data_IF_077512589473
#
_entry.id   IF_077512589473
#
_cell.length_a   1.000
_cell.length_b   1.000
_cell.length_c   1.000
_cell.angle_alpha   90.00
_cell.angle_beta   90.00
_cell.angle_gamma   90.00
#
_symmetry.space_group_name_H-M   'P 1'
#
loop_
_entity.id
_entity.type
_entity.pdbx_description
1 polymer ?
#
# COMPACT_ATOMS: atom_id res chain seq x y z
N UNK A 1 12.35 -33.02 20.53
CA UNK A 1 11.33 -32.38 19.69
C UNK A 1 12.05 -30.95 19.74
N UNK A 2 11.94 -30.39 18.29
CA UNK A 2 12.89 -28.86 18.35
C UNK A 2 11.91 -28.13 18.48
N UNK A 3 11.96 -27.07 19.71
CA UNK A 3 10.96 -26.07 20.51
C UNK A 3 10.99 -24.80 19.34
N UNK A 4 11.65 -24.96 18.84
CA UNK A 4 11.88 -23.45 18.01
C UNK A 4 11.60 -23.65 16.33
N UNK A 5 11.46 -25.39 15.91
CA UNK A 5 10.96 -24.97 14.59
C UNK A 5 12.22 -25.45 13.74
N UNK A 6 11.89 -25.23 12.35
CA UNK A 6 13.23 -24.97 11.46
C UNK A 6 12.86 -23.67 10.21
N UNK A 7 13.37 -22.67 10.57
CA UNK A 7 13.54 -21.48 10.21
C UNK A 7 12.88 -21.34 8.88
N UNK A 8 13.93 -22.49 7.66
CA UNK A 8 13.64 -22.31 6.53
C UNK A 8 12.34 -22.68 5.94
N UNK A 9 11.71 -24.04 6.36
CA UNK A 9 10.39 -24.15 6.04
C UNK A 9 9.68 -23.58 6.80
N UNK A 10 9.45 -23.35 7.67
CA UNK A 10 8.62 -22.08 7.95
C UNK A 10 8.33 -21.19 7.27
N UNK A 11 9.45 -20.00 6.86
CA UNK A 11 9.38 -18.87 5.88
C UNK A 11 9.15 -19.69 4.65
N UNK A 12 9.52 -20.90 4.13
CA UNK A 12 8.64 -21.34 2.49
C UNK A 12 7.54 -21.69 2.87
N UNK A 13 7.04 -21.90 3.93
CA UNK A 13 5.69 -22.33 3.97
C UNK A 13 4.73 -21.11 4.43
N UNK A 14 5.10 -20.13 4.91
CA UNK A 14 4.93 -18.97 4.99
C UNK A 14 4.69 -17.67 3.51
N UNK A 15 5.52 -18.53 2.72
CA UNK A 15 5.63 -17.94 1.05
C UNK A 15 4.16 -18.13 0.38
N UNK A 16 4.12 -19.85 0.47
CA UNK A 16 3.55 -20.59 0.14
C UNK A 16 2.24 -20.38 0.24
N UNK A 17 1.77 -19.77 1.27
CA UNK A 17 0.50 -19.58 1.91
C UNK A 17 0.14 -18.13 1.53
N UNK A 18 1.02 -17.31 1.57
CA UNK A 18 0.89 -16.17 1.19
C UNK A 18 0.53 -16.20 -0.57
N UNK A 19 1.13 -16.78 -1.39
CA UNK A 19 0.37 -17.25 -2.77
C UNK A 19 -0.52 -17.77 -3.09
N UNK A 20 -1.17 -18.51 -2.06
CA UNK A 20 -2.44 -19.71 -1.96
C UNK A 20 -3.50 -18.57 -1.85
N UNK A 21 -3.12 -17.77 -0.86
CA UNK A 21 -4.28 -17.03 -0.75
C UNK A 21 -4.07 -15.42 -1.85
N UNK A 22 -3.17 -15.09 -2.49
CA UNK A 22 -3.67 -14.13 -3.86
C UNK A 22 -3.83 -15.20 -5.12
N UNK A 23 -3.64 -16.24 -5.32
CA UNK A 23 -4.30 -17.28 -6.01
C UNK A 23 -6.29 -17.27 -5.78
N UNK A 24 -6.61 -17.58 -4.41
CA UNK A 24 -7.68 -17.66 -4.07
C UNK A 24 -8.59 -15.97 -4.46
N UNK A 25 -7.91 -15.19 -4.04
CA UNK A 25 -8.50 -13.74 -4.07
C UNK A 25 -8.50 -13.29 -5.64
N UNK A 26 -7.99 -13.79 -6.29
CA UNK A 26 -8.14 -13.96 -8.16
C UNK A 26 -8.87 -14.50 -8.48
N UNK A 27 -9.45 -15.44 -7.89
CA UNK A 27 -10.59 -16.52 -8.31
C UNK A 27 -11.81 -15.45 -8.79
N UNK A 28 -12.14 -15.78 -10.03
CA UNK A 28 -13.25 -14.83 -10.09
C UNK A 28 -14.77 -15.18 -9.69
N UNK A 29 -14.89 -16.30 -9.48
CA UNK A 29 -16.10 -17.05 -8.88
C UNK A 29 -16.64 -18.08 -7.59
N UNK A 30 -16.12 -17.79 -6.91
CA UNK A 30 -15.86 -18.29 -5.62
C UNK A 30 -16.44 -17.34 -4.39
N UNK A 31 -17.85 -18.30 -3.71
CA UNK A 31 -19.04 -17.33 -3.07
C UNK A 31 -18.33 -16.92 -1.30
N UNK A 32 -17.23 -17.85 -1.26
CA UNK A 32 -16.42 -17.95 0.10
C UNK A 32 -14.96 -17.54 0.42
N UNK A 33 -14.74 -16.62 -0.98
CA UNK A 33 -13.40 -16.17 -1.32
C UNK A 33 -12.68 -14.98 -0.56
N UNK A 34 -13.17 -14.23 0.11
CA UNK A 34 -13.07 -13.10 1.34
C UNK A 34 -12.59 -13.70 2.37
N UNK A 35 -13.01 -14.70 2.76
CA UNK A 35 -13.00 -15.52 3.82
C UNK A 35 -11.64 -16.69 3.88
N UNK A 36 -11.78 -17.38 2.72
CA UNK A 36 -10.30 -18.04 2.62
C UNK A 36 -9.60 -17.35 2.23
N UNK A 37 -9.54 -16.20 1.30
CA UNK A 37 -8.41 -15.21 1.37
C UNK A 37 -7.54 -14.84 2.70
N UNK A 38 -8.52 -14.33 3.49
CA UNK A 38 -8.32 -13.82 5.13
C UNK A 38 -7.54 -15.24 6.32
N UNK A 39 -8.18 -16.45 6.08
CA UNK A 39 -7.80 -17.58 6.45
C UNK A 39 -6.28 -17.38 6.10
N UNK A 40 -5.75 -17.70 4.64
CA UNK A 40 -4.93 -18.20 4.35
C UNK A 40 -3.72 -17.12 4.10
N UNK A 41 -4.21 -15.84 4.28
CA UNK A 41 -3.15 -14.17 4.29
C UNK A 41 -3.02 -14.60 6.25
N UNK A 42 -3.60 -14.61 7.11
CA UNK A 42 -3.29 -14.91 8.56
C UNK A 42 -2.56 -15.97 8.55
N UNK A 43 -2.64 -17.03 8.61
CA UNK A 43 -1.86 -18.15 8.64
C UNK A 43 -0.70 -18.15 7.76
N UNK A 44 -0.12 -17.48 6.56
CA UNK A 44 0.54 -17.08 5.71
C UNK A 44 1.38 -15.91 7.07
N UNK A 45 1.05 -14.99 7.60
CA UNK A 45 1.31 -14.27 8.90
C UNK A 45 1.69 -15.03 10.16
N UNK A 46 1.26 -15.86 10.38
CA UNK A 46 1.54 -16.97 12.01
C UNK A 46 2.73 -17.89 11.15
N UNK A 47 3.14 -18.26 10.01
CA UNK A 47 4.42 -18.98 9.90
C UNK A 47 5.33 -18.07 9.32
N UNK A 48 5.32 -16.62 8.91
CA UNK A 48 6.14 -15.65 8.98
C UNK A 48 6.70 -15.34 10.26
N UNK A 49 5.73 -14.96 11.01
CA UNK A 49 6.53 -13.99 12.49
C UNK A 49 6.69 -16.01 13.34
N UNK A 50 6.45 -16.51 12.98
CA UNK A 50 7.08 -18.34 13.79
C UNK A 50 8.66 -18.36 12.80
N UNK A 51 8.60 -18.09 12.04
CA UNK A 51 10.08 -17.81 11.44
C UNK A 51 10.66 -17.05 11.66
N UNK A 52 10.86 -15.82 12.20
CA UNK A 52 11.46 -14.93 12.40
C UNK A 52 11.71 -15.24 13.94
N UNK A 53 10.86 -16.23 14.80
CA UNK A 53 11.25 -16.05 16.47
C UNK A 53 11.89 -17.71 15.90
N UNK A 54 12.08 -18.71 15.22
CA UNK A 54 13.09 -19.95 15.01
C UNK A 54 13.97 -19.40 14.67
N UNK A 55 14.39 -18.09 13.40
CA UNK A 55 15.74 -17.52 13.20
C UNK A 55 16.13 -17.11 14.69
N UNK A 56 15.89 -16.50 15.44
CA UNK A 56 16.30 -16.10 16.58
C UNK A 56 16.18 -16.84 17.54
N UNK A 57 15.91 -18.14 17.68
CA UNK A 57 15.99 -18.89 19.03
C UNK A 57 15.13 -18.95 19.58
N UNK A 58 13.86 -18.06 19.82
CA UNK A 58 12.85 -18.01 20.40
C UNK A 58 11.38 -19.21 20.03
N UNK A 59 11.42 -19.98 20.93
CA UNK A 59 10.33 -20.73 21.13
C UNK A 59 9.08 -20.19 20.56
N UNK A 60 8.47 -21.22 19.64
CA UNK A 60 7.60 -20.97 18.76
C UNK A 60 6.46 -22.03 19.39
N UNK A 61 6.52 -22.60 20.63
CA UNK A 61 5.13 -23.74 21.13
C UNK A 61 4.83 -22.94 22.65
N UNK A 62 3.75 -22.98 23.28
CA UNK A 62 3.58 -23.15 24.18
C UNK A 62 4.03 -23.99 25.07
N UNK A 63 3.83 -23.47 26.67
CA UNK A 63 4.85 -24.93 27.52
C UNK A 63 3.55 -26.01 27.28
N UNK A 64 4.38 -27.05 27.26
CA UNK A 64 3.86 -28.59 27.39
C UNK A 64 2.77 -28.80 28.65
N UNK A 65 1.04 -28.69 28.31
CA UNK A 65 0.34 -29.38 29.28
C UNK A 65 0.49 -31.00 29.12
N UNK A 66 -0.04 -31.73 30.09
CA UNK A 66 -0.36 -32.93 30.61
C UNK A 66 -1.37 -33.32 29.83
N UNK A 67 -1.12 -34.32 28.92
CA UNK A 67 -2.35 -35.02 28.49
C UNK A 67 -2.99 -34.28 27.31
N UNK A 68 -2.57 -33.13 26.71
CA UNK A 68 -2.89 -32.26 25.75
C UNK A 68 -1.98 -32.74 24.33
N UNK A 69 -2.45 -32.19 23.45
CA UNK A 69 -1.63 -31.77 22.33
C UNK A 69 -0.67 -30.46 22.28
N UNK A 70 0.79 -30.95 21.52
CA UNK A 70 1.52 -29.59 21.39
C UNK A 70 0.55 -28.93 20.82
N UNK A 71 0.78 -27.41 21.69
CA UNK A 71 0.52 -26.41 20.73
C UNK A 71 1.25 -25.22 20.53
N UNK A 72 1.22 -24.48 19.01
CA UNK A 72 2.29 -23.38 18.27
C UNK A 72 1.81 -22.63 18.53
N UNK A 73 2.69 -21.61 19.45
CA UNK A 73 2.01 -19.88 19.37
C UNK A 73 0.66 -19.69 18.48
N UNK A 74 -0.32 -19.16 19.28
CA UNK A 74 -1.18 -17.85 18.07
C UNK A 74 -0.33 -16.97 17.47
N UNK A 75 -0.98 -16.24 15.92
CA UNK A 75 -0.65 -15.10 15.53
C UNK A 75 -0.09 -14.15 16.46
N UNK A 76 -0.89 -13.87 17.15
CA UNK A 76 -1.23 -12.77 18.33
C UNK A 76 -0.04 -13.04 19.46
N UNK A 77 0.13 -13.60 20.06
CA UNK A 77 1.13 -14.74 20.62
C UNK A 77 2.71 -14.09 20.39
N UNK A 78 2.77 -14.78 18.66
CA UNK A 78 3.68 -15.16 18.47
C UNK A 78 4.83 -13.49 18.10
N UNK A 79 3.22 -12.38 17.38
CA UNK A 79 3.63 -11.34 17.55
C UNK A 79 3.88 -10.28 18.30
N UNK A 80 3.44 -10.68 19.73
CA UNK A 80 3.26 -10.06 20.89
C UNK A 80 5.02 -10.28 20.98
N UNK A 81 5.78 -11.77 21.05
CA UNK A 81 6.71 -12.27 21.37
C UNK A 81 8.12 -11.37 20.28
N UNK A 82 7.45 -11.22 19.14
CA UNK A 82 8.55 -11.00 17.90
C UNK A 82 8.33 -9.85 17.80
N UNK A 83 8.14 -8.96 18.93
CA UNK A 83 7.81 -7.03 19.16
C UNK A 83 9.59 -6.76 19.07
N UNK A 84 10.29 -7.42 19.85
CA UNK A 84 11.67 -6.79 20.33
C UNK A 84 12.88 -7.39 18.59
N UNK A 85 11.92 -8.00 17.88
CA UNK A 85 12.77 -8.64 16.43
C UNK A 85 12.49 -7.94 15.11
N UNK A 86 11.27 -7.06 15.69
CA UNK A 86 10.67 -6.03 14.39
C UNK A 86 12.07 -5.00 14.13
N UNK A 87 12.58 -4.97 12.09
CA UNK A 87 13.26 -4.27 12.03
C UNK A 87 12.78 -2.47 12.06
N UNK A 88 13.55 -1.97 12.19
CA UNK A 88 13.31 -0.17 12.28
C UNK A 88 12.72 0.22 11.32
N UNK A 89 12.52 -0.34 9.86
CA UNK A 89 12.23 -0.02 8.76
C UNK A 89 10.79 -0.30 9.11
N UNK A 90 10.41 -1.30 9.81
CA UNK A 90 8.89 -1.70 9.73
C UNK A 90 8.39 -1.76 11.04
N UNK A 91 7.25 0.06 11.34
CA UNK A 91 7.03 0.06 12.50
C UNK A 91 6.36 -1.29 13.03
N UNK A 92 6.52 -1.86 13.88
CA UNK A 92 5.63 -2.72 15.04
C UNK A 92 3.81 -2.43 15.39
N UNK A 93 3.53 -0.94 15.83
CA UNK A 93 2.59 -1.12 16.39
C UNK A 93 1.71 -1.09 15.27
N UNK A 94 1.77 -0.25 14.30
CA UNK A 94 0.88 -0.30 13.36
C UNK A 94 0.72 -1.84 12.25
N UNK A 95 1.54 -2.23 12.24
CA UNK A 95 1.58 -3.93 11.73
C UNK A 95 0.56 -4.54 12.67
N UNK A 96 1.24 -4.72 13.85
CA UNK A 96 0.34 -5.38 14.98
C UNK A 96 -1.15 -5.18 14.75
N UNK A 97 -1.53 -3.69 14.39
CA UNK A 97 -2.81 -3.26 14.41
C UNK A 97 -3.61 -3.85 13.48
N UNK A 98 -2.89 -3.82 12.00
CA UNK A 98 -3.48 -4.44 11.08
C UNK A 98 -3.87 -6.01 11.33
N UNK A 99 -2.72 -6.75 11.57
CA UNK A 99 -2.92 -8.23 11.84
C UNK A 99 -3.96 -8.72 13.28
N UNK A 100 -4.08 -7.72 14.12
CA UNK A 100 -4.79 -8.28 14.75
C UNK A 100 -6.46 -7.59 14.41
N UNK A 101 -6.48 -6.72 13.61
CA UNK A 101 -7.86 -6.48 13.00
C UNK A 101 -8.31 -7.57 11.74
N UNK A 102 -7.20 -7.94 10.77
CA UNK A 102 -7.37 -9.31 9.93
C UNK A 102 -7.95 -10.26 10.87
N UNK A 103 -7.14 -10.88 11.76
CA UNK A 103 -8.00 -11.77 12.87
C UNK A 103 -9.11 -11.59 13.27
N UNK A 104 -9.50 -10.85 13.77
CA UNK A 104 -11.07 -10.32 14.13
C UNK A 104 -11.40 -10.13 13.18
N UNK A 105 -11.48 -10.03 12.25
CA UNK A 105 -12.55 -10.43 10.76
C UNK A 105 -12.06 -11.72 10.51
N UNK A 106 -11.47 -13.02 10.81
CA UNK A 106 -10.91 -14.17 10.59
C UNK A 106 -12.41 -14.51 11.36
N UNK A 107 -12.03 -14.36 12.55
CA UNK A 107 -12.98 -15.07 13.69
C UNK A 107 -14.32 -14.90 13.95
N UNK A 108 -15.04 -13.81 13.01
CA UNK A 108 -15.99 -13.09 12.79
C UNK A 108 -17.05 -13.45 11.75
N UNK A 109 -15.85 -13.49 10.61
CA UNK A 109 -16.28 -13.77 9.34
C UNK A 109 -16.45 -15.09 9.24
N UNK A 110 -15.86 -15.98 10.33
CA UNK A 110 -15.97 -17.33 9.92
C UNK A 110 -17.29 -17.73 10.63
N UNK A 111 -17.85 -17.04 11.19
CA UNK A 111 -18.99 -16.89 11.83
C UNK A 111 -20.64 -16.59 11.39
N UNK A 112 -20.27 -15.40 10.62
CA UNK A 112 -21.92 -14.83 9.76
C UNK A 112 -21.49 -14.61 8.62
N UNK A 113 -22.57 -14.11 7.52
CA UNK A 113 -22.59 -14.10 6.48
C UNK A 113 -22.06 -12.52 5.89
N UNK A 114 -21.13 -12.91 4.47
CA UNK A 114 -20.98 -11.71 3.70
C UNK A 114 -21.73 -10.39 3.56
N UNK A 115 -21.70 -9.22 4.76
CA UNK A 115 -22.24 -8.31 4.99
C UNK A 115 -21.76 -7.57 3.37
N UNK A 116 -22.38 -7.22 2.62
CA UNK A 116 -22.11 -6.50 1.40
C UNK A 116 -21.37 -4.78 1.67
N UNK A 117 -20.34 -4.74 1.38
CA UNK A 117 -19.61 -3.83 1.94
C UNK A 117 -18.34 -3.99 2.53
N UNK A 118 -18.37 -4.53 3.35
CA UNK A 118 -16.90 -4.99 4.78
C UNK A 118 -15.61 -5.30 3.64
N UNK A 119 -15.95 -6.21 2.46
CA UNK A 119 -15.13 -7.05 1.60
C UNK A 119 -14.30 -5.44 0.82
N UNK A 120 -14.11 -4.00 1.40
CA UNK A 120 -13.39 -2.84 0.28
C UNK A 120 -12.41 -2.83 1.74
N UNK A 121 -13.08 -2.59 3.10
CA UNK A 121 -11.85 -2.09 4.07
C UNK A 121 -10.92 -3.86 4.75
N UNK A 122 -11.65 -5.48 4.13
CA UNK A 122 -10.99 -6.26 4.23
C UNK A 122 -9.83 -6.25 3.01
N UNK A 123 -10.01 -5.72 1.97
CA UNK A 123 -9.35 -5.44 0.58
C UNK A 123 -8.31 -4.56 0.93
N UNK A 124 -8.71 -3.19 1.68
CA UNK A 124 -7.26 -2.46 2.34
C UNK A 124 -6.75 -2.72 3.03
N UNK A 125 -6.66 -3.51 4.39
CA UNK A 125 -6.08 -4.27 5.13
C UNK A 125 -5.87 -5.28 4.68
N UNK A 126 -5.78 -6.07 4.06
CA UNK A 126 -4.99 -7.15 3.35
C UNK A 126 -3.98 -6.54 2.50
N UNK A 127 -4.31 -5.58 1.68
CA UNK A 127 -3.16 -5.01 0.97
C UNK A 127 -2.09 -4.56 1.49
N UNK A 128 -2.08 -3.64 2.91
CA UNK A 128 -1.33 -3.62 3.83
C UNK A 128 -1.11 -4.62 4.76
N UNK A 129 -1.07 -5.44 4.42
CA UNK A 129 -0.36 -6.84 5.46
C UNK A 129 0.38 -7.45 4.11
N UNK A 130 -0.05 -7.27 3.08
CA UNK A 130 0.79 -7.93 1.93
C UNK A 130 2.21 -7.17 1.90
N UNK A 131 1.75 -5.90 1.72
CA UNK A 131 2.97 -4.73 1.80
C UNK A 131 4.28 -5.05 3.03
N UNK A 132 3.19 -5.26 4.35
CA UNK A 132 4.02 -5.41 5.55
C UNK A 132 4.76 -6.70 5.15
N UNK A 133 4.36 -7.55 4.70
CA UNK A 133 4.75 -8.73 4.68
C UNK A 133 5.82 -9.31 3.80
N UNK A 134 5.75 -8.85 2.62
CA UNK A 134 7.21 -8.31 1.89
C UNK A 134 8.20 -7.58 2.15
N UNK A 135 7.85 -6.59 2.51
CA UNK A 135 9.33 -5.76 3.27
C UNK A 135 9.75 -6.47 4.71
N UNK A 136 8.99 -6.86 5.69
CA UNK A 136 9.63 -7.95 6.51
C UNK A 136 10.19 -9.31 6.02
N UNK A 137 9.99 -9.86 4.61
CA UNK A 137 10.68 -10.79 3.96
C UNK A 137 12.12 -10.02 3.47
N UNK A 138 12.25 -9.48 3.01
CA UNK A 138 12.99 -8.54 2.51
C UNK A 138 14.09 -8.45 3.15
N UNK A 139 13.94 -8.12 4.64
CA UNK A 139 14.44 -7.17 5.73
C UNK A 139 15.02 -7.85 6.70
N UNK A 140 14.19 -9.19 6.88
CA UNK A 140 14.53 -10.43 7.66
C UNK A 140 14.81 -11.58 7.07
N UNK A 141 14.57 -11.80 6.11
CA UNK A 141 15.01 -13.36 5.46
C UNK A 141 15.72 -12.81 4.09
N UNK A 142 16.16 -11.46 3.57
CA UNK A 142 16.78 -11.35 2.06
C UNK A 142 15.95 -12.27 0.99
N UNK A 143 14.83 -11.98 1.03
CA UNK A 143 14.16 -12.25 -0.06
C UNK A 143 13.28 -11.73 -0.50
N UNK A 144 13.02 -10.92 -1.96
CA UNK A 144 11.79 -10.35 -2.46
C UNK A 144 11.11 -11.38 -2.50
N UNK A 145 9.69 -11.03 -2.79
CA UNK A 145 8.44 -12.08 -2.84
C UNK A 145 8.02 -11.73 -3.85
N UNK A 146 8.20 -10.31 -4.52
CA UNK A 146 8.28 -9.65 -5.78
C UNK A 146 8.52 -10.57 -7.17
N UNK A 147 9.76 -11.01 -7.13
CA UNK A 147 10.79 -11.96 -7.90
C UNK A 147 9.93 -12.90 -8.33
N UNK A 148 8.95 -14.29 -7.61
CA UNK A 148 8.28 -14.90 -7.49
C UNK A 148 7.00 -14.80 -8.11
N UNK A 149 6.24 -13.94 -8.34
CA UNK A 149 5.21 -13.54 -8.37
C UNK A 149 4.97 -12.19 -9.38
N UNK A 150 3.97 -13.13 -10.19
CA UNK A 150 3.90 -11.71 -11.08
C UNK A 150 2.04 -11.13 -10.35
N UNK A 151 2.85 -10.08 -9.76
CA UNK A 151 1.70 -9.40 -9.14
C UNK A 151 0.75 -8.67 -9.99
N UNK A 152 1.16 -8.82 -11.51
CA UNK A 152 0.47 -8.04 -12.80
C UNK A 152 -1.04 -8.39 -12.69
N UNK A 153 -1.66 -8.95 -11.18
CA UNK A 153 -3.44 -9.08 -11.46
C UNK A 153 -4.31 -8.12 -11.24
N UNK A 154 -4.12 -6.55 -11.68
CA UNK A 154 -5.52 -6.59 -11.99
C UNK A 154 -6.59 -6.74 -12.03
N UNK A 155 -7.72 -6.23 -11.18
CA UNK A 155 -9.08 -6.68 -11.15
C UNK A 155 -10.03 -6.07 -12.62
N UNK A 156 -10.23 -7.49 -12.98
CA UNK A 156 -11.23 -7.64 -13.93
C UNK A 156 -12.55 -7.28 -13.73
N UNK A 157 -12.91 -6.31 -13.43
CA UNK A 157 -13.80 -5.73 -12.86
C UNK A 157 -15.08 -5.28 -13.93
N UNK A 158 -16.21 -5.69 -14.01
CA UNK A 158 -17.14 -5.25 -14.58
C UNK A 158 -17.80 -3.76 -14.19
N UNK A 159 -16.93 -3.83 -13.01
CA UNK A 159 -17.88 -2.23 -12.23
C UNK A 159 -16.72 -2.06 -11.27
N UNK A 160 -16.47 -0.44 -11.37
CA UNK A 160 -15.66 -0.23 -10.18
C UNK A 160 -15.85 -0.33 -8.67
N UNK A 161 -14.61 -0.84 -8.73
CA UNK A 161 -14.35 -0.99 -6.66
C UNK A 161 -14.91 -0.29 -6.45
N UNK A 162 -15.95 -0.43 -5.05
CA UNK A 162 -16.57 0.36 -4.27
C UNK A 162 -15.58 1.51 -3.97
N UNK A 163 -15.22 3.02 -3.79
CA UNK A 163 -13.90 3.72 -2.83
C UNK A 163 -14.53 3.31 -1.51
N UNK A 164 -13.78 3.31 -0.90
CA UNK A 164 -13.45 2.77 0.24
C UNK A 164 -13.73 4.07 1.42
N UNK A 165 -13.45 5.46 1.01
CA UNK A 165 -13.80 6.67 1.14
C UNK A 165 -15.69 6.77 1.41
N UNK A 166 -16.01 6.77 0.05
CA UNK A 166 -17.36 6.74 0.14
C UNK A 166 -18.02 5.51 0.68
N UNK A 167 -17.46 4.34 0.75
CA UNK A 167 -18.13 3.35 2.04
C UNK A 167 -18.21 3.63 3.33
N UNK A 168 -17.15 4.00 3.97
CA UNK A 168 -16.64 4.62 5.09
C UNK A 168 -17.91 5.63 5.67
N UNK A 169 -18.30 6.59 4.69
CA UNK A 169 -18.90 8.04 4.99
C UNK A 169 -20.35 7.31 4.71
N UNK A 170 -20.98 6.46 3.88
CA UNK A 170 -22.34 6.02 3.92
C UNK A 170 -22.78 4.60 4.39
N UNK A 171 -21.58 4.36 5.74
CA UNK A 171 -21.84 3.30 6.27
C UNK A 171 -21.77 3.47 8.19
N UNK A 172 -21.53 4.84 8.40
CA UNK A 172 -20.99 5.62 9.34
C UNK A 172 -22.35 5.31 10.90
N UNK A 173 -23.34 5.79 9.92
CA UNK A 173 -24.73 5.29 10.91
C UNK A 173 -25.30 4.09 10.75
N UNK A 174 -24.35 2.36 9.83
CA UNK A 174 -25.07 1.27 10.10
C UNK A 174 -25.82 1.03 10.87
N UNK A 175 -27.20 0.68 10.60
CA UNK A 175 -27.98 -0.37 11.54
C UNK A 175 -27.33 -1.57 12.08
N UNK A 176 -26.49 -1.98 11.06
CA UNK A 176 -25.51 -3.51 11.82
C UNK A 176 -24.61 -3.26 12.31
N UNK A 177 -24.95 -3.46 13.67
CA UNK A 177 -24.10 -3.44 14.99
C UNK A 177 -22.94 -3.75 14.71
N UNK A 178 -22.33 -4.76 14.23
CA UNK A 178 -21.24 -5.55 13.55
C UNK A 178 -20.79 -4.99 13.14
N UNK A 179 -20.70 -3.47 11.76
CA UNK A 179 -20.41 -3.49 10.91
C UNK A 179 -19.79 -1.86 11.54
N UNK A 180 -20.91 -1.31 12.06
CA UNK A 180 -20.70 0.05 13.44
C UNK A 180 -19.54 -0.84 14.04
N UNK A 181 -19.56 -1.81 15.19
CA UNK A 181 -18.21 -1.84 16.10
C UNK A 181 -17.53 -2.36 15.25
N UNK A 182 -16.81 -2.44 14.13
CA UNK A 182 -15.88 -2.64 13.38
C UNK A 182 -15.13 -1.18 12.34
N UNK A 183 -15.98 -0.63 12.26
CA UNK A 183 -15.93 0.58 11.77
C UNK A 183 -15.14 1.55 13.06
N UNK A 184 -15.81 1.51 14.13
CA UNK A 184 -15.27 2.43 15.61
C UNK A 184 -14.12 1.90 15.91
N UNK A 185 -13.85 0.18 15.77
CA UNK A 185 -12.93 -0.34 16.20
C UNK A 185 -11.45 0.25 15.37
N UNK A 186 -11.51 0.18 13.95
CA UNK A 186 -10.93 0.97 12.65
C UNK A 186 -10.34 2.40 13.11
N UNK A 187 -11.66 3.12 13.18
CA UNK A 187 -11.80 4.53 14.12
C UNK A 187 -10.60 5.08 15.06
N UNK A 188 -10.80 4.18 16.48
CA UNK A 188 -9.94 4.19 17.07
C UNK A 188 -8.50 3.90 17.36
N UNK A 189 -8.31 3.12 16.82
CA UNK A 189 -7.01 2.50 16.04
C UNK A 189 -6.24 3.26 15.44
N UNK A 190 -7.03 3.80 14.44
CA UNK A 190 -6.16 5.12 13.82
C UNK A 190 -5.70 6.35 14.54
N UNK A 191 -6.76 6.61 15.57
CA UNK A 191 -6.46 7.79 16.64
C UNK A 191 -5.41 7.43 17.21
N UNK A 192 -5.50 6.28 17.96
CA UNK A 192 -4.08 5.99 18.90
C UNK A 192 -2.62 5.65 18.04
N UNK A 193 -3.05 5.37 16.82
CA UNK A 193 -1.40 5.11 15.87
C UNK A 193 -1.09 7.03 15.66
N UNK A 194 -2.18 7.89 15.42
CA UNK A 194 -1.97 9.02 14.70
C UNK A 194 -1.09 9.89 15.93
N UNK A 195 -1.52 9.75 17.84
CA UNK A 195 -1.11 10.28 18.51
C UNK A 195 0.35 10.08 18.88
N UNK A 196 0.62 8.73 18.21
CA UNK A 196 2.01 8.08 18.52
C UNK A 196 3.07 8.72 17.69
N UNK A 197 2.76 9.46 16.55
CA UNK A 197 3.64 9.93 15.08
C UNK A 197 3.83 8.97 14.72
N UNK A 198 3.34 7.64 14.58
CA UNK A 198 3.54 6.50 14.35
C UNK A 198 3.32 6.50 12.30
N UNK A 199 3.79 6.27 10.87
CA UNK A 199 3.28 6.14 9.99
C UNK A 199 1.95 4.95 10.00
N UNK A 200 0.53 5.74 9.75
CA UNK A 200 -0.45 4.98 9.45
C UNK A 200 -1.16 4.41 8.38
N UNK A 201 -0.09 4.82 7.21
CA UNK A 201 -0.33 3.63 6.50
C UNK A 201 -0.02 2.59 6.21
N UNK A 202 1.07 1.99 7.38
CA UNK A 202 1.35 0.40 7.77
C UNK A 202 0.29 -0.35 8.07
N UNK A 203 -0.93 0.53 8.67
CA UNK A 203 -2.10 0.39 9.40
C UNK A 203 -3.16 -0.07 8.27
N UNK A 204 -3.45 0.80 7.53
CA UNK A 204 -4.43 0.44 6.33
C UNK A 204 -4.44 1.65 5.31
N UNK A 205 -4.75 0.82 4.23
CA UNK A 205 -4.22 1.60 2.77
C UNK A 205 -5.90 1.72 1.89
N UNK A 206 -5.80 3.10 1.81
CA UNK A 206 -7.24 3.65 1.25
C UNK A 206 -6.96 3.68 -0.40
N UNK A 207 -7.51 2.88 -1.35
CA UNK A 207 -7.15 3.45 -2.76
C UNK A 207 -8.56 4.00 -3.70
N UNK A 208 -7.93 4.91 -3.90
CA UNK A 208 -9.07 5.22 -5.03
C UNK A 208 -8.77 5.06 -6.43
N UNK A 209 -9.82 4.30 -6.94
CA UNK A 209 -9.54 3.40 -8.33
C UNK A 209 -10.86 4.72 -9.48
N UNK A 210 -9.74 5.79 -10.23
CA UNK A 210 -10.08 6.50 -11.06
C UNK A 210 -9.83 5.54 -12.07
N UNK A 211 -11.37 5.09 -13.07
CA UNK A 211 -11.45 4.43 -14.63
C UNK A 211 -11.20 5.97 -15.75
N UNK A 212 -9.84 6.27 -16.23
CA UNK A 212 -9.81 7.11 -17.01
C UNK A 212 -10.67 6.32 -18.62
N UNK A 213 -11.82 6.55 -18.86
CA UNK A 213 -11.92 6.49 -20.16
C UNK A 213 -11.51 6.96 -21.39
N UNK A 214 -10.04 7.07 -22.01
CA UNK A 214 -9.67 7.99 -23.13
C UNK A 214 -10.25 7.15 -24.48
N UNK A 215 -11.48 8.19 -24.19
CA UNK A 215 -11.82 8.10 -25.72
C UNK A 215 -11.67 9.55 -25.74
N UNK A 216 -10.55 9.75 -27.25
CA UNK A 216 -10.42 11.51 -27.46
C UNK A 216 -11.45 12.27 -27.54
N UNK A 217 -11.68 13.69 -26.42
CA UNK A 217 -12.61 14.31 -27.10
C UNK A 217 -11.93 16.19 -26.18
N UNK A 218 -11.28 16.58 -26.80
CA UNK A 218 -10.92 18.10 -26.92
C UNK A 218 -11.62 18.41 -25.77
N UNK A 219 -10.35 19.78 -25.16
CA UNK A 219 -10.82 20.92 -24.09
C UNK A 219 -12.00 21.16 -23.47
N UNK A 220 -12.07 21.39 -22.19
CA UNK A 220 -12.48 22.36 -21.12
C UNK A 220 -13.82 22.30 -20.66
N UNK A 221 -13.81 21.08 -19.78
CA UNK A 221 -15.38 21.97 -18.59
C UNK A 221 -15.04 21.15 -17.61
N UNK A 222 -14.37 21.18 -17.18
CA UNK A 222 -14.17 20.53 -15.08
C UNK A 222 -14.13 21.82 -14.35
N UNK A 223 -15.11 22.64 -14.34
CA UNK A 223 -15.23 23.42 -13.33
C UNK A 223 -16.99 23.78 -12.74
N UNK A 224 -17.17 22.95 -12.12
CA UNK A 224 -18.59 23.04 -11.33
C UNK A 224 -18.00 22.19 -9.99
N UNK A 225 -18.00 22.48 -8.99
CA UNK A 225 -18.96 23.72 -8.00
C UNK A 225 -20.22 22.25 -7.56
N UNK A 226 -20.09 22.58 -6.31
CA UNK A 226 -19.72 23.33 -4.95
C UNK A 226 -20.41 22.94 -3.45
N UNK A 227 -19.59 23.18 -2.62
CA UNK A 227 -20.03 23.51 -1.12
C UNK A 227 -20.88 22.46 0.04
N UNK A 228 -20.19 22.19 1.02
CA UNK A 228 -20.82 22.54 2.02
C UNK A 228 -21.73 21.71 2.79
N UNK A 229 -21.42 21.10 3.65
CA UNK A 229 -21.78 20.65 4.65
C UNK A 229 -21.64 19.51 5.56
N UNK A 230 -20.29 19.91 6.74
CA UNK A 230 -19.83 18.62 7.34
C UNK A 230 -20.57 18.74 8.36
N UNK A 231 -20.88 16.70 8.64
CA UNK A 231 -21.77 16.92 10.02
C UNK A 231 -20.36 16.69 10.54
N UNK A 232 -19.47 17.19 11.93
CA UNK A 232 -18.70 16.01 12.82
C UNK A 232 -18.71 14.90 13.00
N UNK A 233 -17.78 14.64 12.42
CA UNK A 233 -16.91 13.24 12.56
C UNK A 233 -16.41 12.39 12.07
N UNK A 234 -15.24 12.24 11.93
CA UNK A 234 -14.33 11.55 11.10
C UNK A 234 -13.40 12.09 10.16
N UNK A 235 -12.44 12.96 10.92
CA UNK A 235 -11.51 13.29 10.21
C UNK A 235 -10.47 11.76 9.70
N UNK A 236 -11.38 12.47 8.36
CA UNK A 236 -10.11 11.29 7.49
C UNK A 236 -9.12 12.51 6.55
N UNK A 237 -7.99 11.87 7.07
CA UNK A 237 -6.53 12.69 7.23
C UNK A 237 -6.67 12.41 5.73
N UNK A 238 -6.83 13.46 4.92
CA UNK A 238 -6.35 13.47 2.77
C UNK A 238 -4.93 13.57 2.99
N UNK A 239 -3.69 13.29 2.88
CA UNK A 239 -2.57 13.22 3.11
C UNK A 239 -2.10 14.42 2.91
N UNK A 240 -1.94 15.30 3.68
CA UNK A 240 -1.15 16.44 3.39
C UNK A 240 0.22 16.11 4.46
N UNK A 241 0.80 15.26 3.71
CA UNK A 241 2.00 15.06 2.81
C UNK A 241 3.36 16.52 3.49
N UNK A 242 3.43 16.88 3.98
CA UNK A 242 4.26 18.32 3.88
C UNK A 242 4.97 18.19 2.33
N UNK A 243 4.69 19.35 1.31
CA UNK A 243 5.08 19.33 0.26
C UNK A 243 6.58 19.38 0.13
N UNK A 244 7.18 19.94 0.91
CA UNK A 244 8.83 20.12 1.26
C UNK A 244 9.42 18.58 1.23
N UNK A 245 8.71 17.50 2.19
CA UNK A 245 8.79 16.39 2.41
C UNK A 245 8.67 15.29 1.52
N UNK A 246 7.72 15.39 0.46
CA UNK A 246 7.26 14.73 -0.36
C UNK A 246 8.17 14.81 -2.07
N UNK A 247 8.43 16.71 -1.75
CA UNK A 247 9.04 17.23 -3.51
C UNK A 247 10.52 17.94 -3.06
N UNK A 248 11.54 17.25 -2.41
CA UNK A 248 12.38 17.81 -2.12
C UNK A 248 13.60 18.30 -2.83
N UNK A 249 13.59 17.64 -3.96
CA UNK A 249 14.48 17.96 -5.09
C UNK A 249 14.41 19.13 -6.21
N UNK A 250 15.26 20.34 -6.05
CA UNK A 250 14.84 21.35 -7.24
C UNK A 250 15.33 21.02 -8.17
N UNK A 251 15.00 21.89 -9.75
CA UNK A 251 15.79 20.97 -10.63
C UNK A 251 17.11 21.15 -10.34
N UNK A 252 18.14 22.28 -10.54
CA UNK A 252 19.37 22.04 -10.36
C UNK A 252 19.89 20.35 -9.45
N UNK A 253 19.42 19.52 -9.18
CA UNK A 253 18.93 18.43 -8.29
C UNK A 253 19.37 17.34 -8.91
N UNK A 254 17.77 17.75 -9.84
CA UNK A 254 17.42 16.81 -10.32
C UNK A 254 18.48 16.53 -11.72
N UNK A 255 19.27 17.59 -12.25
CA UNK A 255 19.95 17.64 -13.29
C UNK A 255 21.63 16.71 -12.60
N UNK A 256 21.76 17.06 -11.60
CA UNK A 256 23.06 16.49 -10.61
C UNK A 256 22.85 14.74 -10.72
N UNK A 257 21.71 14.96 -9.95
CA UNK A 257 21.33 13.34 -10.29
C UNK A 257 21.09 12.21 -11.38
N UNK A 258 21.08 12.98 -12.26
CA UNK A 258 20.62 12.39 -14.02
C UNK A 258 21.98 12.65 -14.37
N UNK A 259 23.19 13.00 -14.13
CA UNK A 259 24.32 13.80 -15.04
C UNK A 259 24.13 14.54 -16.01
N UNK A 260 25.70 14.46 -16.88
CA UNK A 260 25.39 15.27 -18.20
C UNK A 260 24.99 14.19 -19.48
N UNK A 261 24.81 13.20 -19.60
CA UNK A 261 24.22 12.16 -20.37
C UNK A 261 22.95 11.08 -19.96
N UNK A 262 22.05 11.02 -20.59
CA UNK A 262 20.81 9.86 -20.29
C UNK A 262 20.89 8.78 -21.76
N UNK A 263 21.33 7.76 -21.67
CA UNK A 263 20.79 6.95 -22.71
C UNK A 263 21.39 7.34 -24.58
N UNK A 264 22.47 8.54 -24.45
CA UNK A 264 23.04 8.85 -25.31
C UNK A 264 22.89 10.24 -25.95
N UNK A 265 22.02 10.78 -24.98
CA UNK A 265 21.27 11.94 -25.04
C UNK A 265 22.26 13.28 -24.34
N UNK A 266 22.67 14.16 -24.72
CA UNK A 266 23.05 15.18 -23.95
C UNK A 266 21.65 15.82 -22.76
N UNK A 267 21.86 15.59 -21.50
CA UNK A 267 21.16 15.57 -20.31
C UNK A 267 21.17 17.52 -20.41
N UNK A 268 20.48 18.66 -20.46
CA UNK A 268 20.79 19.78 -19.93
C UNK A 268 19.27 20.29 -19.19
N UNK A 269 19.50 21.78 -18.71
CA UNK A 269 17.87 22.24 -18.45
C UNK A 269 17.39 22.53 -19.50
N UNK A 270 17.57 22.75 -20.87
CA UNK A 270 17.01 22.48 -21.47
C UNK A 270 16.16 20.98 -22.30
N UNK A 271 16.69 19.96 -21.71
CA UNK A 271 16.36 18.66 -22.13
C UNK A 271 15.41 18.23 -21.06
N UNK A 272 15.68 18.61 -19.94
CA UNK A 272 14.65 18.68 -18.70
C UNK A 272 13.53 19.30 -18.73
N UNK A 273 13.58 20.19 -19.72
CA UNK A 273 12.23 21.35 -19.30
C UNK A 273 11.41 21.03 -20.63
N UNK A 274 12.32 20.22 -21.55
CA UNK A 274 11.22 19.80 -23.08
C UNK A 274 10.04 18.35 -22.58
N UNK A 275 11.22 17.46 -21.70
CA UNK A 275 10.10 16.65 -20.61
C UNK A 275 9.12 16.31 -20.00
N UNK A 276 9.74 17.76 -19.40
CA UNK A 276 8.47 18.56 -18.11
C UNK A 276 7.24 18.97 -18.81
N UNK A 277 7.50 19.67 -20.14
CA UNK A 277 6.49 19.75 -21.02
C UNK A 277 5.72 19.01 -21.74
N UNK A 278 6.87 18.15 -22.67
CA UNK A 278 5.52 16.96 -23.32
C UNK A 278 4.71 16.20 -22.44
N UNK A 279 5.31 15.70 -21.30
CA UNK A 279 4.79 15.00 -19.93
C UNK A 279 3.84 15.45 -19.14
N UNK A 280 3.38 16.78 -19.39
CA UNK A 280 2.81 17.47 -18.70
C UNK A 280 3.08 17.39 -16.84
N UNK A 281 4.33 17.54 -16.82
CA UNK A 281 4.60 17.06 -15.34
C UNK A 281 4.08 18.36 -14.66
N UNK A 282 4.18 19.36 -14.61
CA UNK A 282 3.80 20.50 -13.95
C UNK A 282 2.74 20.48 -13.05
N UNK A 283 1.53 19.97 -13.68
CA UNK A 283 0.40 19.54 -13.73
C UNK A 283 0.16 18.09 -12.91
N UNK A 284 1.21 17.51 -12.66
CA UNK A 284 0.81 16.34 -12.34
C UNK A 284 1.36 15.99 -10.57
N UNK A 285 0.46 15.92 -9.66
CA UNK A 285 1.00 16.31 -8.26
C UNK A 285 2.08 15.66 -7.35
N UNK A 286 2.24 14.23 -8.34
CA UNK A 286 3.09 12.92 -8.00
C UNK A 286 4.50 13.67 -8.46
N UNK A 287 5.15 14.45 -9.16
CA UNK A 287 5.75 14.64 -9.67
C UNK A 287 6.54 16.44 -9.60
N UNK A 288 5.33 16.61 -9.23
CA UNK A 288 5.86 18.60 -9.31
C UNK A 288 4.84 19.16 -8.20
N UNK A 289 5.89 19.66 -7.49
CA UNK A 289 5.33 20.83 -6.71
C UNK A 289 5.56 22.07 -6.53
N UNK A 290 4.70 23.33 -6.29
CA UNK A 290 4.85 24.73 -6.00
C UNK A 290 4.67 25.18 -5.06
N UNK A 291 5.06 26.20 -4.50
CA UNK A 291 4.29 26.96 -3.36
C UNK A 291 3.37 27.96 -3.73
N UNK A 292 1.93 28.04 -3.45
CA UNK A 292 1.42 29.44 -3.27
C UNK A 292 2.33 30.69 -2.99
N UNK A 293 3.41 30.76 -2.45
CA UNK A 293 3.76 32.41 -2.01
C UNK A 293 5.15 31.76 -2.22
N UNK A 294 5.80 32.60 -3.50
CA UNK A 294 7.13 32.99 -2.91
C UNK A 294 8.15 31.86 -3.07
N UNK A 295 8.20 30.67 -4.11
CA UNK A 295 9.28 29.41 -3.22
C UNK A 295 9.86 29.11 -5.01
N UNK A 296 10.39 28.35 -5.16
CA UNK A 296 11.15 27.33 -6.21
C UNK A 296 10.63 26.27 -6.65
N UNK A 297 10.09 25.82 -7.89
CA UNK A 297 9.73 24.70 -8.14
C UNK A 297 10.70 23.45 -7.90
N UNK A 298 9.55 22.78 -6.90
CA UNK A 298 10.24 21.43 -6.39
C UNK A 298 9.57 20.13 -7.03
N UNK A 299 10.79 18.60 -6.95
CA UNK A 299 10.10 17.54 -7.91
C UNK A 299 10.30 16.30 -7.07
N UNK A 300 9.50 15.63 -7.08
CA UNK A 300 9.74 14.59 -6.49
C UNK A 300 10.67 13.44 -6.83
N UNK A 301 11.38 12.53 -6.00
CA UNK A 301 12.04 11.46 -6.16
C UNK A 301 11.83 10.58 -7.56
N UNK A 302 10.67 9.86 -7.45
CA UNK A 302 9.62 9.43 -8.77
C UNK A 302 10.13 10.02 -9.71
N UNK A 303 10.07 11.32 -10.22
CA UNK A 303 10.59 11.83 -11.46
C UNK A 303 11.57 10.99 -11.94
N UNK A 304 12.64 11.37 -11.15
CA UNK A 304 13.81 11.01 -11.64
C UNK A 304 13.88 8.98 -12.36
N UNK A 305 13.09 8.51 -11.58
CA UNK A 305 12.98 7.27 -11.48
C UNK A 305 12.30 7.55 -13.38
N UNK A 306 11.40 8.10 -13.78
CA UNK A 306 10.60 8.53 -14.32
C UNK A 306 11.14 9.10 -15.76
N UNK A 307 12.25 9.64 -15.28
CA UNK A 307 12.99 10.22 -16.54
C UNK A 307 14.54 8.93 -17.43
N UNK A 308 14.89 8.15 -16.36
CA UNK A 308 15.30 6.94 -16.15
C UNK A 308 15.03 6.29 -17.37
N UNK A 309 13.19 5.90 -16.79
CA UNK A 309 12.47 4.82 -17.68
C UNK A 309 12.79 5.29 -19.27
N UNK A 310 12.18 6.47 -19.49
CA UNK A 310 12.54 7.25 -20.85
C UNK A 310 13.23 6.66 -22.08
N UNK A 311 13.00 6.03 -23.19
CA UNK A 311 13.69 5.50 -24.22
C UNK A 311 14.50 7.27 -24.97
N UNK A 312 15.51 6.68 -25.65
CA UNK A 312 16.08 7.63 -26.33
C UNK A 312 15.21 8.43 -27.22
N UNK A 313 14.43 7.61 -27.82
CA UNK A 313 13.40 8.15 -28.93
C UNK A 313 12.03 9.03 -28.23
N UNK A 314 12.16 8.75 -26.92
CA UNK A 314 11.52 9.60 -26.56
C UNK A 314 11.66 10.88 -25.85
N UNK A 315 12.90 10.71 -25.74
CA UNK A 315 13.79 12.13 -25.20
C UNK A 315 13.83 12.94 -26.14
N UNK A 316 14.29 12.26 -27.58
CA UNK A 316 14.78 13.11 -29.09
C UNK A 316 13.26 13.93 -29.46
N UNK A 317 12.33 13.29 -29.03
CA UNK A 317 10.60 13.20 -29.08
C UNK A 317 10.31 14.59 -28.68
N UNK A 318 10.63 14.40 -27.23
CA UNK A 318 10.06 15.17 -26.53
C UNK A 318 10.86 16.82 -26.66
N UNK A 319 12.33 16.66 -27.16
CA UNK A 319 12.71 17.51 -27.49
C UNK A 319 12.32 18.65 -28.97
N UNK A 320 12.22 17.67 -29.89
CA UNK A 320 11.40 17.69 -30.95
C UNK A 320 10.43 18.94 -30.65
N UNK A 321 9.38 18.28 -30.31
CA UNK A 321 8.37 19.04 -29.55
C UNK A 321 8.44 20.24 -29.37
N UNK A 322 9.31 20.40 -28.00
CA UNK A 322 9.53 21.37 -27.25
C UNK A 322 9.90 22.35 -27.90
N UNK A 323 10.76 22.15 -29.54
CA UNK A 323 11.07 23.00 -30.14
C UNK A 323 10.31 23.68 -30.95
N UNK A 324 9.90 23.08 -31.44
CA UNK A 324 8.70 23.09 -32.44
C UNK A 324 7.13 24.06 -31.42
N UNK A 325 6.94 24.16 -30.30
CA UNK A 325 6.47 24.71 -29.50
C UNK A 325 6.18 26.48 -29.93
N UNK A 326 7.54 26.98 -29.92
CA UNK A 326 7.53 28.63 -30.56
C UNK A 326 7.29 29.10 -31.99
N UNK A 327 6.88 27.89 -33.23
CA UNK A 327 6.27 28.16 -34.61
C UNK A 327 5.07 28.00 -34.64
N UNK A 328 4.48 28.02 -33.48
CA UNK A 328 2.62 28.18 -33.43
C UNK A 328 2.38 29.07 -32.96
N UNK A 329 3.03 30.41 -32.92
CA UNK A 329 2.39 31.80 -32.11
C UNK A 329 2.91 32.51 -32.81
#
# INVERSE_FOLDING_TARGET
MNPFGKFRCLRDNAKSALLASLEIYNKPQLAYRDECFVILLANAWELCVKALLSKNRVRIFYPKERDKPYLTLSLRDALQAAKPLFPPTVPFAPVAANLNSLVDYRNNAVHFYNEPGLGVLVYGLSQTAIINFRDIFITCFNQDIADEVNLSLMPLSFRAPPDPIEFLRSNADSDNKFLSAYLHLISETTESLETSETDTGRFLTVFSVSLQSTKKITSADVVAGVQNESPEGILLVDRKVDPNKSHPKLQKHVLSDIGRELKGVRFTSYTFQAIVWDHDIKNNPQYYWKPEHGGSSQYSPQLIAFVRSLTKTEIETAIENYRNRNKDH
#
